data_IF_845171543892
#
_entry.id   IF_845171543892
#
_cell.length_a   1.000
_cell.length_b   1.000
_cell.length_c   1.000
_cell.angle_alpha   90.00
_cell.angle_beta   90.00
_cell.angle_gamma   90.00
#
_symmetry.space_group_name_H-M   'P 1'
#
loop_
_entity.id
_entity.type
_entity.pdbx_description
1 polymer ?
#
# COMPACT_ATOMS: atom_id res chain seq x y z
N UNK A 1 15.62 3.33 2.53
CA UNK A 1 14.40 3.12 3.67
C UNK A 1 13.20 3.47 2.13
N UNK A 2 11.61 2.73 2.93
CA UNK A 2 11.28 2.66 1.70
C UNK A 2 9.71 3.17 3.14
N UNK A 3 8.37 3.95 2.07
CA UNK A 3 7.69 4.56 2.50
C UNK A 3 6.62 3.67 1.98
N UNK A 4 5.34 3.04 2.35
CA UNK A 4 4.41 2.35 1.47
C UNK A 4 2.88 3.18 1.88
N UNK A 5 2.27 3.37 1.09
CA UNK A 5 0.89 3.72 1.49
C UNK A 5 -0.04 2.12 1.05
N UNK A 6 -0.84 2.29 2.24
CA UNK A 6 -2.01 0.76 2.17
C UNK A 6 -1.29 -0.10 2.64
N UNK A 7 -1.83 -1.06 3.73
CA UNK A 7 -1.68 -1.96 4.56
C UNK A 7 -2.83 -3.17 4.20
N UNK A 8 -3.13 -2.98 2.52
CA UNK A 8 -3.88 -4.15 2.14
C UNK A 8 -3.05 -5.12 2.15
N UNK A 9 -3.75 -6.29 0.87
CA UNK A 9 -3.32 -7.62 1.04
C UNK A 9 -1.61 -7.47 -0.59
N UNK A 10 -2.31 -6.27 -0.91
CA UNK A 10 -1.26 -6.01 -1.84
C UNK A 10 0.12 -5.15 -1.23
N UNK A 11 -0.02 -3.84 -0.70
CA UNK A 11 0.80 -3.26 0.45
C UNK A 11 1.66 -4.28 1.54
N UNK A 12 1.21 -5.10 1.90
CA UNK A 12 1.87 -5.97 2.74
C UNK A 12 2.77 -7.16 2.32
N UNK A 13 2.10 -7.60 0.82
CA UNK A 13 3.06 -7.95 -0.29
C UNK A 13 4.06 -7.30 -0.65
N UNK A 14 3.60 -6.15 -0.87
CA UNK A 14 4.71 -4.65 -1.13
C UNK A 14 5.85 -5.06 0.07
N UNK A 15 5.54 -4.68 1.41
CA UNK A 15 6.40 -4.72 2.39
C UNK A 15 7.06 -6.21 2.24
N UNK A 16 6.11 -7.23 2.40
CA UNK A 16 7.19 -8.52 2.37
C UNK A 16 8.62 -8.79 1.34
N UNK A 17 7.99 -8.29 -0.20
CA UNK A 17 9.25 -7.43 -1.38
C UNK A 17 10.11 -6.49 -1.05
N UNK A 18 10.11 -5.51 -0.35
CA UNK A 18 11.32 -4.79 0.17
C UNK A 18 11.75 -5.26 1.21
N UNK A 19 11.49 -6.36 2.27
CA UNK A 19 12.62 -6.66 2.87
C UNK A 19 13.54 -8.23 2.19
N UNK A 20 12.48 -8.85 1.29
CA UNK A 20 13.39 -9.59 0.09
C UNK A 20 14.76 -8.75 -0.27
N UNK A 21 14.26 -7.94 -0.86
CA UNK A 21 15.15 -6.58 -1.91
C UNK A 21 16.65 -6.01 -0.58
N UNK A 22 16.07 -6.34 0.44
CA UNK A 22 17.00 -5.68 1.36
C UNK A 22 16.99 -4.52 1.85
N UNK A 23 15.66 -3.70 1.81
CA UNK A 23 15.45 -2.15 1.89
C UNK A 23 15.61 -1.86 3.82
N UNK A 24 16.39 -1.00 4.04
CA UNK A 24 16.67 -1.02 6.04
C UNK A 24 15.70 -0.61 6.63
N UNK A 25 14.90 0.36 6.60
CA UNK A 25 13.72 0.86 7.06
C UNK A 25 12.36 0.70 5.81
N UNK A 26 11.66 0.31 6.14
CA UNK A 26 10.42 -0.35 5.92
C UNK A 26 9.15 0.10 6.70
N UNK A 27 8.33 0.91 6.08
CA UNK A 27 7.46 1.58 6.98
C UNK A 27 6.11 1.85 5.76
N UNK A 28 4.81 1.24 6.50
CA UNK A 28 3.72 1.15 5.87
C UNK A 28 2.45 2.10 6.81
N UNK A 29 2.27 2.82 6.39
CA UNK A 29 1.06 3.86 6.48
C UNK A 29 -0.26 3.20 5.82
N UNK A 30 -1.16 3.24 7.13
CA UNK A 30 -2.51 3.69 6.87
C UNK A 30 -3.70 3.70 7.83
N UNK A 31 -4.64 3.83 7.63
CA UNK A 31 -6.27 4.25 8.41
C UNK A 31 -6.40 3.06 9.28
N UNK A 32 -6.15 1.89 8.90
CA UNK A 32 -6.75 0.26 9.83
C UNK A 32 -5.53 -0.07 10.72
N UNK A 33 -6.15 -0.02 11.94
CA UNK A 33 -4.73 -0.58 12.58
C UNK A 33 -4.78 -1.84 12.69
N UNK A 34 -5.77 -3.12 12.81
CA UNK A 34 -6.00 -4.09 12.53
C UNK A 34 -4.50 -4.59 11.39
N UNK A 35 -4.63 -4.22 10.59
CA UNK A 35 -4.24 -4.07 9.33
C UNK A 35 -2.48 -3.97 9.91
N UNK A 36 -2.32 -3.02 10.42
CA UNK A 36 -0.98 -2.08 10.78
C UNK A 36 -0.17 -3.26 11.49
N UNK A 37 -0.95 -3.70 12.64
CA UNK A 37 -0.75 -4.75 13.32
C UNK A 37 0.04 -5.71 13.17
N UNK A 38 -0.31 -6.80 12.06
CA UNK A 38 -0.18 -7.59 10.82
C UNK A 38 1.36 -7.42 10.91
N UNK A 39 1.85 -6.46 10.53
CA UNK A 39 2.99 -6.33 9.99
C UNK A 39 4.34 -5.78 10.62
N UNK A 40 3.91 -5.49 12.41
CA UNK A 40 4.63 -4.82 13.42
C UNK A 40 5.50 -5.73 13.35
N UNK A 41 4.86 -7.46 14.36
CA UNK A 41 6.15 -8.31 14.44
C UNK A 41 7.44 -9.40 13.50
N UNK A 42 6.97 -8.36 12.16
CA UNK A 42 7.43 -9.08 10.92
C UNK A 42 9.25 -7.62 10.63
N UNK A 43 9.30 -6.66 12.12
CA UNK A 43 9.96 -5.43 11.76
C UNK A 43 9.35 -4.56 10.85
N UNK A 44 8.33 -4.53 10.36
CA UNK A 44 7.96 -3.46 9.70
C UNK A 44 7.67 -2.11 10.70
N UNK A 45 8.13 -0.68 10.74
CA UNK A 45 7.74 0.38 10.68
C UNK A 45 5.76 0.30 10.23
N UNK A 46 4.87 0.97 11.50
CA UNK A 46 3.65 1.46 11.06
C UNK A 46 3.55 3.15 11.25
N UNK A 47 2.64 3.50 10.40
CA UNK A 47 2.05 4.27 10.86
C UNK A 47 0.70 4.73 10.49
N UNK A 48 -0.22 4.84 12.09
CA UNK A 48 -1.51 4.56 11.75
C UNK A 48 -2.01 6.55 11.25
N UNK A 49 -2.58 6.71 10.03
CA UNK A 49 -3.00 8.02 9.29
C UNK A 49 -4.03 8.42 10.04
N UNK A 50 -4.88 7.79 11.25
CA UNK A 50 -5.97 8.22 12.39
C UNK A 50 -5.36 8.82 13.64
N UNK A 51 -3.77 8.80 13.89
CA UNK A 51 -2.88 9.48 14.71
C UNK A 51 -3.16 10.81 15.38
N UNK A 52 -3.23 10.86 14.50
CA UNK A 52 -2.94 13.04 14.02
C UNK A 52 -1.91 13.57 14.29
N UNK A 53 -0.69 12.86 14.41
CA UNK A 53 0.69 13.33 14.11
C UNK A 53 1.05 13.02 12.41
N UNK A 54 1.84 14.49 12.08
CA UNK A 54 2.11 14.41 10.70
C UNK A 54 3.03 13.72 10.51
N UNK A 55 2.75 13.09 8.90
CA UNK A 55 4.01 11.49 8.20
C UNK A 55 5.06 12.43 8.76
N UNK A 56 5.66 13.15 8.15
CA UNK A 56 7.04 13.80 8.35
C UNK A 56 7.66 13.76 9.86
N UNK A 57 7.32 13.59 11.26
CA UNK A 57 7.50 13.25 12.39
C UNK A 57 7.43 11.90 12.61
N UNK A 58 6.49 11.08 12.37
CA UNK A 58 7.14 9.90 12.26
C UNK A 58 8.18 9.55 11.57
N UNK A 59 8.39 9.68 10.45
CA UNK A 59 9.27 9.36 9.10
C UNK A 59 10.49 9.79 10.14
N UNK A 60 11.00 11.39 10.55
CA UNK A 60 11.80 11.78 11.50
C UNK A 60 12.58 10.91 12.45
N UNK A 61 11.45 10.34 13.55
CA UNK A 61 11.72 9.18 14.46
C UNK A 61 11.96 8.09 14.47
N UNK A 62 11.53 7.67 13.13
CA UNK A 62 11.83 5.90 12.40
C UNK A 62 13.10 5.89 11.91
N UNK A 63 13.77 7.67 10.93
CA UNK A 63 14.67 7.37 10.37
C UNK A 63 15.72 8.29 10.70
N UNK A 64 15.51 9.20 11.14
CA UNK A 64 16.15 10.40 11.57
C UNK A 64 16.15 11.24 10.30
N UNK A 65 15.40 10.94 9.37
CA UNK A 65 14.96 11.92 8.18
C UNK A 65 13.10 12.51 7.82
N UNK A 66 12.87 13.74 7.30
CA UNK A 66 11.33 13.54 6.69
C UNK A 66 10.84 13.15 5.52
N UNK A 67 12.38 12.27 4.98
CA UNK A 67 12.28 12.13 3.54
C UNK A 67 12.79 10.57 3.54
N UNK A 68 12.51 10.03 2.25
CA UNK A 68 12.59 8.01 2.15
C UNK A 68 12.85 7.98 1.06
N UNK A 69 14.03 7.18 0.41
CA UNK A 69 14.46 6.47 -0.90
C UNK A 69 13.05 6.59 -1.45
N UNK A 70 12.30 5.97 -1.63
CA UNK A 70 11.19 4.97 -2.09
C UNK A 70 10.12 5.74 -1.19
N UNK A 71 8.95 5.76 -1.89
CA UNK A 71 7.63 5.97 -1.85
C UNK A 71 6.88 5.00 -2.94
N UNK A 72 5.87 4.04 -2.25
CA UNK A 72 4.74 3.31 -3.00
C UNK A 72 3.22 3.50 -2.82
N UNK A 73 2.82 3.73 -3.10
CA UNK A 73 1.43 3.73 -3.92
C UNK A 73 0.41 2.62 -3.63
N UNK A 74 0.48 1.98 -2.70
CA UNK A 74 -0.85 0.66 -3.17
C UNK A 74 -2.36 0.76 -2.92
N UNK A 75 -2.91 1.86 -2.47
CA UNK A 75 -3.75 2.57 -2.67
C UNK A 75 -5.22 2.91 -3.64
N UNK A 76 -4.42 3.62 -4.54
CA UNK A 76 -5.15 4.63 -5.71
C UNK A 76 -6.36 5.50 -5.34
N UNK A 77 -6.89 5.30 -6.31
CA UNK A 77 -8.31 6.49 -6.75
C UNK A 77 -9.07 6.56 -5.45
N UNK A 78 -9.61 5.44 -4.48
CA UNK A 78 -10.42 5.74 -3.89
C UNK A 78 -9.22 6.33 -2.38
N UNK A 79 -8.38 6.88 -2.16
CA UNK A 79 -7.66 7.24 -0.92
C UNK A 79 -8.42 8.49 -0.29
N UNK A 80 -7.78 8.47 0.96
CA UNK A 80 -8.52 9.29 1.87
C UNK A 80 -7.71 10.63 2.14
N UNK A 81 -7.97 11.93 2.46
CA UNK A 81 -6.87 12.70 2.84
C UNK A 81 -6.43 12.54 3.90
N UNK A 82 -5.52 13.23 4.25
CA UNK A 82 -4.81 13.16 5.69
C UNK A 82 -5.14 14.54 6.85
N UNK A 83 -4.55 14.32 8.06
CA UNK A 83 -4.99 15.12 9.18
C UNK A 83 -6.48 15.75 9.06
N UNK A 84 -7.21 16.99 8.51
CA UNK A 84 -8.40 17.45 8.79
C UNK A 84 -9.19 16.76 7.59
N UNK A 85 -8.65 16.54 6.94
CA UNK A 85 -9.48 15.41 5.31
C UNK A 85 -9.40 13.92 5.60
N UNK A 86 -9.15 13.38 6.25
CA UNK A 86 -8.80 12.15 6.46
C UNK A 86 -10.37 11.11 6.79
N UNK A 87 -11.11 11.94 6.99
CA UNK A 87 -12.84 11.67 6.55
C UNK A 87 -13.45 11.76 5.23
N UNK A 88 -12.83 12.38 4.46
CA UNK A 88 -13.31 13.06 2.88
C UNK A 88 -12.20 12.11 1.79
N UNK A 89 -12.88 11.74 0.93
CA UNK A 89 -12.12 10.97 -0.34
C UNK A 89 -11.61 12.16 -1.43
N UNK A 90 -9.79 12.14 -1.42
CA UNK A 90 -9.22 12.92 -2.05
C UNK A 90 -8.01 11.95 -2.41
N UNK A 91 -8.59 12.13 -3.75
CA UNK A 91 -8.29 11.37 -4.92
C UNK A 91 -6.80 11.32 -4.97
N UNK A 92 -6.02 12.20 -5.22
CA UNK A 92 -4.56 13.04 -5.10
C UNK A 92 -3.69 13.01 -4.19
N UNK A 93 -4.69 12.49 -2.67
CA UNK A 93 -3.70 12.49 -1.23
C UNK A 93 -2.68 11.72 -1.80
N UNK A 94 -2.12 10.42 -1.66
CA UNK A 94 -1.41 9.32 -1.66
C UNK A 94 -0.34 9.91 -2.71
N UNK A 95 -0.69 10.05 -3.92
CA UNK A 95 0.37 10.55 -5.32
C UNK A 95 0.70 11.69 -4.66
N UNK A 96 0.28 13.17 -3.64
CA UNK A 96 0.78 14.61 -3.30
C UNK A 96 1.55 13.95 -2.54
N UNK A 97 1.60 12.74 -1.63
CA UNK A 97 2.21 12.83 -0.37
C UNK A 97 3.93 11.76 -0.67
N UNK A 98 3.43 10.81 -2.02
CA UNK A 98 4.65 10.62 -2.34
C UNK A 98 5.63 11.35 -3.23
N UNK A 99 4.88 12.43 -3.60
CA UNK A 99 6.11 13.71 -4.03
C UNK A 99 6.41 14.57 -3.00
N UNK A 100 5.61 14.73 -1.83
CA UNK A 100 5.82 15.45 -0.57
C UNK A 100 7.14 14.72 0.26
N UNK A 101 7.06 13.50 -0.04
CA UNK A 101 7.46 12.50 1.41
C UNK A 101 8.95 11.55 0.42
N UNK A 102 9.10 11.57 -0.95
CA UNK A 102 10.14 10.90 -1.35
C UNK A 102 11.45 12.10 -1.63
N UNK A 103 12.85 11.47 -0.85
CA UNK A 103 14.05 12.39 -1.02
C UNK A 103 14.15 12.95 -2.56
N UNK A 104 15.16 13.85 -2.47
CA UNK A 104 15.96 14.12 -3.44
C UNK A 104 16.45 12.90 -4.84
N UNK A 105 15.80 12.99 -5.55
CA UNK A 105 16.97 11.95 -6.56
C UNK A 105 16.21 10.83 -6.34
N UNK A 106 14.88 10.41 -5.20
CA UNK A 106 14.47 8.92 -4.84
C UNK A 106 13.70 8.59 -6.31
N UNK A 107 12.49 7.63 -5.56
CA UNK A 107 11.93 7.27 -6.55
C UNK A 107 10.55 6.62 -6.19
N UNK A 108 9.49 7.30 -6.71
CA UNK A 108 8.15 7.09 -6.91
C UNK A 108 7.31 6.15 -7.48
N UNK A 109 6.65 4.98 -6.98
CA UNK A 109 6.00 4.22 -7.55
C UNK A 109 4.25 3.37 -7.44
N UNK A 110 3.27 3.91 -8.83
CA UNK A 110 2.07 3.81 -8.33
C UNK A 110 1.72 2.55 -9.05
N UNK A 111 0.84 2.02 -7.80
CA UNK A 111 0.41 0.13 -8.04
C UNK A 111 -0.90 0.60 -7.85
N UNK A 112 -1.73 1.84 -7.41
CA UNK A 112 -3.02 1.78 -7.02
C UNK A 112 -3.33 2.43 -8.26
N UNK A 113 -4.89 1.89 -8.40
CA UNK A 113 -5.63 1.97 -9.92
C UNK A 113 -6.14 3.69 -10.18
N UNK A 114 -5.43 4.47 -10.62
CA UNK A 114 -5.94 5.72 -11.15
C UNK A 114 -6.59 5.82 -12.69
N UNK A 115 -7.99 5.16 -13.14
CA UNK A 115 -8.16 5.32 -13.89
C UNK A 115 -9.50 6.30 -14.13
N UNK A 116 -9.78 7.06 -15.40
CA UNK A 116 -11.21 7.59 -15.10
C UNK A 116 -12.36 7.26 -14.24
N UNK A 117 -12.65 7.68 -13.25
CA UNK A 117 -13.65 7.49 -12.33
C UNK A 117 -15.04 8.02 -12.60
N UNK A 118 -16.25 7.23 -13.43
CA UNK A 118 -17.43 8.01 -13.83
C UNK A 118 -18.41 8.56 -12.52
N UNK A 119 -18.21 7.51 -10.82
CA UNK A 119 -19.21 7.71 -10.23
C UNK A 119 -18.24 9.09 -9.16
N UNK A 120 -16.74 9.15 -9.37
CA UNK A 120 -16.33 10.33 -8.24
C UNK A 120 -17.53 11.52 -8.49
N UNK A 121 -16.82 12.24 -7.38
CA UNK A 121 -17.96 13.68 -7.17
C UNK A 121 -17.17 14.71 -7.68
N UNK A 122 -15.60 14.91 -8.52
CA UNK A 122 -14.79 15.50 -9.13
C UNK A 122 -14.95 15.71 -10.12
N UNK A 123 -14.80 16.21 -10.98
CA UNK A 123 -15.38 16.31 -12.33
C UNK A 123 -13.98 16.32 -13.28
N UNK A 124 -12.76 16.38 -12.52
CA UNK A 124 -11.57 15.78 -13.34
C UNK A 124 -11.06 14.33 -12.82
N UNK A 125 -11.85 13.60 -11.86
CA UNK A 125 -11.07 12.91 -11.84
C UNK A 125 -12.06 11.50 -12.86
N UNK A 126 -13.51 12.08 -13.20
CA UNK A 126 -14.37 11.47 -14.21
C UNK A 126 -13.60 11.16 -15.16
N UNK A 127 -12.60 12.31 -15.55
CA UNK A 127 -12.12 11.99 -17.15
C UNK A 127 -10.64 11.51 -16.87
N UNK A 128 -10.33 11.18 -15.62
CA UNK A 128 -9.07 10.26 -15.49
C UNK A 128 -7.69 11.31 -14.99
N UNK A 129 -8.16 12.54 -14.52
CA UNK A 129 -7.43 13.64 -14.33
C UNK A 129 -7.30 14.00 -12.49
N UNK A 130 -6.24 14.14 -12.36
CA UNK A 130 -6.27 14.41 -10.88
C UNK A 130 -4.90 15.96 -11.00
N UNK A 131 -5.29 16.83 -9.56
CA UNK A 131 -4.46 17.83 -9.31
C UNK A 131 -3.18 17.04 -8.60
N UNK A 132 -2.11 17.38 -9.04
CA UNK A 132 -0.39 16.95 -8.64
C UNK A 132 0.25 18.65 -8.35
N UNK A 133 0.68 18.56 -6.86
CA UNK A 133 1.68 19.30 -6.37
C UNK A 133 3.27 19.12 -7.68
N UNK A 134 3.11 19.30 -9.00
CA UNK A 134 4.33 18.98 -9.40
C UNK A 134 5.01 19.81 -9.42
N UNK A 135 5.45 21.27 -8.15
CA UNK A 135 6.33 21.80 -7.83
C UNK A 135 7.35 20.51 -7.31
N UNK A 136 6.97 19.87 -6.44
CA UNK A 136 7.64 19.02 -5.37
C UNK A 136 8.37 17.42 -6.37
N UNK A 137 7.48 17.20 -7.47
CA UNK A 137 8.15 16.49 -8.34
C UNK A 137 9.32 17.11 -9.16
N UNK A 138 8.83 18.99 -9.19
CA UNK A 138 10.59 19.11 -10.44
C UNK A 138 11.62 20.01 -9.44
N UNK A 139 11.56 20.56 -8.18
CA UNK A 139 12.64 20.51 -7.01
C UNK A 139 13.13 18.98 -6.95
N UNK A 140 12.47 18.20 -6.23
CA UNK A 140 13.31 16.78 -5.99
C UNK A 140 13.53 15.50 -7.20
N UNK A 141 13.00 16.18 -8.62
CA UNK A 141 14.03 15.26 -9.92
C UNK A 141 13.35 13.62 -9.10
N UNK A 142 12.37 12.74 -8.60
CA UNK A 142 12.30 11.80 -8.44
C UNK A 142 12.06 10.98 -10.06
N UNK A 143 12.35 9.62 -9.96
CA UNK A 143 12.50 8.60 -10.61
C UNK A 143 10.74 8.20 -10.33
N UNK A 144 9.64 8.45 -11.53
CA UNK A 144 8.52 8.25 -11.17
C UNK A 144 8.13 6.67 -12.22
N UNK A 145 7.11 6.19 -11.39
CA UNK A 145 6.53 4.76 -12.26
C UNK A 145 5.39 4.61 -11.79
N UNK A 146 4.50 4.36 -12.66
CA UNK A 146 2.96 4.17 -12.60
C UNK A 146 2.43 3.14 -13.91
N UNK A 147 1.37 2.31 -13.07
CA UNK A 147 0.55 1.39 -13.94
C UNK A 147 0.46 0.10 -13.81
N UNK A 148 -0.23 -0.48 -14.33
CA UNK A 148 -0.65 -2.35 -14.27
C UNK A 148 0.91 -3.19 -14.08
N UNK A 149 0.66 -3.79 -13.04
CA UNK A 149 1.97 -4.14 -12.63
C UNK A 149 2.43 -5.52 -13.83
N UNK A 150 3.20 -5.56 -14.36
CA UNK A 150 3.51 -6.54 -15.45
C UNK A 150 4.08 -8.14 -14.44
N UNK A 151 3.07 -8.56 -13.79
CA UNK A 151 3.09 -9.50 -13.19
C UNK A 151 3.41 -11.17 -13.57
N UNK A 152 3.43 -11.14 -14.96
CA UNK A 152 4.09 -12.41 -15.64
C UNK A 152 5.71 -12.85 -15.51
N UNK A 153 6.06 -11.00 -15.38
CA UNK A 153 7.41 -10.76 -15.68
C UNK A 153 8.05 -11.41 -14.20
N UNK A 154 6.98 -11.60 -12.69
CA UNK A 154 7.74 -12.09 -11.59
C UNK A 154 7.63 -13.24 -10.62
N UNK A 155 6.40 -13.53 -11.32
CA UNK A 155 6.20 -15.30 -11.24
C UNK A 155 7.03 -16.20 -10.59
N UNK A 156 7.83 -16.64 -11.81
CA UNK A 156 8.85 -17.27 -11.47
C UNK A 156 9.80 -16.81 -10.27
N UNK A 157 10.28 -15.84 -10.22
CA UNK A 157 11.37 -15.14 -9.37
C UNK A 157 10.27 -15.14 -7.78
N UNK A 158 9.03 -15.07 -8.10
CA UNK A 158 8.77 -14.76 -6.67
C UNK A 158 8.05 -16.52 -6.40
N UNK A 159 7.60 -17.53 -7.41
CA UNK A 159 7.81 -18.22 -6.75
C UNK A 159 8.53 -19.19 -6.40
N UNK A 160 10.40 -19.14 -6.78
CA UNK A 160 11.52 -19.58 -6.52
C UNK A 160 11.82 -19.11 -4.97
N UNK A 161 11.66 -17.84 -4.57
CA UNK A 161 11.79 -17.03 -3.50
C UNK A 161 10.78 -18.23 -2.36
N UNK A 162 9.66 -18.17 -2.88
CA UNK A 162 8.69 -19.00 -1.57
C UNK A 162 8.70 -20.19 -1.60
N UNK A 163 9.71 -20.93 -2.58
CA UNK A 163 9.65 -22.36 -2.20
C UNK A 163 11.25 -22.75 -1.95
N UNK A 164 11.97 -21.91 -1.91
CA UNK A 164 13.37 -21.62 -1.50
C UNK A 164 13.40 -21.45 0.31
N UNK A 165 12.04 -20.78 0.61
CA UNK A 165 11.65 -19.84 2.15
C UNK A 165 12.62 -18.56 2.37
N UNK A 166 12.61 -18.17 1.31
CA UNK A 166 13.25 -16.85 1.58
C UNK A 166 12.14 -15.41 1.84
N UNK A 167 10.80 -15.89 1.91
CA UNK A 167 9.84 -15.13 2.27
C UNK A 167 9.05 -15.91 3.16
N UNK A 168 9.51 -16.18 4.41
CA UNK A 168 9.11 -16.96 5.51
C UNK A 168 7.59 -16.12 6.16
N UNK A 169 8.04 -14.72 6.54
CA UNK A 169 7.10 -13.46 7.01
C UNK A 169 5.98 -13.66 5.92
N UNK A 170 5.84 -13.76 4.41
CA UNK A 170 4.94 -13.66 3.91
C UNK A 170 3.15 -14.47 4.31
N UNK A 171 3.26 -15.34 4.63
CA UNK A 171 1.88 -16.11 5.01
C UNK A 171 1.32 -15.56 6.26
N UNK A 172 2.30 -15.12 6.93
CA UNK A 172 1.88 -14.51 8.26
C UNK A 172 1.22 -12.79 7.70
N UNK A 173 1.70 -12.21 7.45
CA UNK A 173 1.20 -10.87 7.01
C UNK A 173 0.15 -10.95 5.99
N UNK A 174 0.04 -11.76 5.30
CA UNK A 174 -1.34 -11.73 4.46
C UNK A 174 -2.39 -11.90 5.10
N UNK A 175 -2.60 -12.93 6.51
CA UNK A 175 -3.63 -13.03 7.39
C UNK A 175 -4.59 -14.04 6.46
N UNK A 176 -4.87 -15.20 5.99
CA UNK A 176 -5.14 -15.75 4.97
C UNK A 176 -6.73 -16.21 5.20
N UNK A 177 -7.55 -15.90 5.15
CA UNK A 177 -8.84 -16.91 5.72
C UNK A 177 -9.72 -17.46 4.35
N UNK A 178 -9.54 -18.58 4.69
CA UNK A 178 -10.14 -19.76 3.44
C UNK A 178 -11.53 -19.55 3.42
N UNK A 179 -12.37 -19.40 3.16
CA UNK A 179 -13.58 -19.56 3.19
C UNK A 179 -14.20 -20.84 2.02
N UNK A 180 -16.02 -21.14 1.83
CA UNK A 180 -16.59 -21.69 0.79
C UNK A 180 -17.24 -20.58 -0.47
N UNK A 181 -17.79 -20.99 -0.97
CA UNK A 181 -18.39 -20.02 -2.33
C UNK A 181 -19.35 -19.52 -1.82
N UNK A 182 -20.14 -19.99 -0.92
CA UNK A 182 -21.37 -19.50 -0.29
C UNK A 182 -20.96 -18.29 0.75
N UNK A 183 -20.09 -18.65 1.53
CA UNK A 183 -19.50 -17.16 2.54
C UNK A 183 -18.77 -16.24 1.65
N UNK A 184 -18.58 -16.09 0.22
CA UNK A 184 -17.87 -15.19 -0.44
C UNK A 184 -18.94 -13.93 -0.30
N UNK A 185 -20.27 -13.49 -0.20
CA UNK A 185 -20.99 -12.27 -0.25
C UNK A 185 -20.61 -11.48 0.92
N UNK A 186 -20.24 -12.70 2.07
CA UNK A 186 -20.53 -11.85 3.65
C UNK A 186 -19.29 -11.32 3.60
N UNK A 187 -17.73 -12.23 3.32
CA UNK A 187 -16.60 -11.74 2.79
C UNK A 187 -16.68 -10.67 2.24
N UNK A 188 -16.87 -10.59 1.14
CA UNK A 188 -17.12 -9.35 0.28
C UNK A 188 -17.21 -7.94 0.69
N UNK A 189 -18.30 -7.77 1.57
CA UNK A 189 -19.28 -6.94 2.44
C UNK A 189 -17.99 -7.03 3.85
N UNK A 190 -17.05 -7.91 4.40
CA UNK A 190 -16.48 -7.66 5.41
C UNK A 190 -15.26 -7.19 4.91
N UNK A 191 -14.58 -7.61 3.73
CA UNK A 191 -13.91 -6.98 3.06
C UNK A 191 -13.87 -4.99 2.57
N UNK A 192 -15.43 -5.01 1.99
CA UNK A 192 -15.14 -3.80 1.50
C UNK A 192 -15.18 -2.27 3.21
N UNK A 193 -15.91 -3.15 4.32
CA UNK A 193 -15.99 -2.52 5.51
C UNK A 193 -14.45 -2.65 5.85
N UNK A 194 -13.17 -2.82 5.29
CA UNK A 194 -11.49 -2.54 5.76
C UNK A 194 -11.11 -3.96 6.58
N UNK A 195 -11.99 -5.32 6.46
CA UNK A 195 -10.95 -6.27 7.09
C UNK A 195 -9.91 -6.20 6.95
N UNK A 196 -9.03 -6.79 7.89
CA UNK A 196 -7.68 -6.87 8.05
C UNK A 196 -7.44 -9.13 6.81
N UNK A 197 -8.34 -9.25 6.45
CA UNK A 197 -8.11 -10.29 5.88
C UNK A 197 -7.99 -10.43 4.64
N UNK A 198 -6.83 -11.42 4.35
CA UNK A 198 -6.77 -12.08 2.88
C UNK A 198 -7.88 -13.11 2.68
N UNK A 199 -9.46 -13.26 1.80
CA UNK A 199 -9.82 -13.55 1.82
C UNK A 199 -9.40 -14.70 0.51
N UNK A 200 -9.41 -15.92 0.82
CA UNK A 200 -9.20 -17.43 -0.16
C UNK A 200 -10.59 -18.02 -0.40
N UNK A 201 -10.68 -17.85 -1.10
CA UNK A 201 -12.39 -19.23 -1.61
C UNK A 201 -11.87 -20.49 -2.09
N UNK A 202 -12.55 -21.59 -1.38
CA UNK A 202 -11.86 -23.26 -1.60
C UNK A 202 -13.56 -24.01 -1.89
N UNK A 203 -13.96 -23.84 -2.94
CA UNK A 203 -15.06 -23.69 -3.52
C UNK A 203 -14.99 -25.52 -3.02
N UNK A 204 -14.10 -26.05 -3.35
CA UNK A 204 -14.04 -27.38 -3.29
C UNK A 204 -13.53 -28.25 -1.75
N UNK A 205 -12.84 -27.28 -0.91
CA UNK A 205 -12.32 -28.01 0.56
C UNK A 205 -10.97 -28.63 0.41
N UNK A 206 -10.20 -28.22 -0.59
CA UNK A 206 -9.11 -28.82 -1.42
C UNK A 206 -7.85 -28.32 -0.62
N UNK A 207 -8.27 -27.11 0.14
CA UNK A 207 -6.50 -26.93 0.87
C UNK A 207 -7.16 -27.36 2.65
N UNK A 208 -6.03 -28.32 2.54
CA UNK A 208 -5.82 -28.70 3.80
C UNK A 208 -5.02 -27.85 4.81
N UNK A 209 -6.01 -27.31 6.14
CA UNK A 209 -5.44 -26.57 6.58
C UNK A 209 -4.77 -27.61 7.94
#
# INVERSE_FOLDING_TARGET
>A
NILIFGAGPVGRAGAACARLLGAGAIIVADYIQERLDLLKPHGVETINLSDGVPIEEHLERITGHREVDRVIDYVGVDCRGFGAEADKIVESAVTNAMLKYVRFGGMTSTVGVYCANPISKDPKAKKGHMDLEWSNAWIKSPRMSAGQSPTANYNHALMRAILNDRMPYLSPMMNTKFIKLEDAPAAYKEFDAGSAYKYVIDPHGSVRQ
#
